data_IF_706658192523
#
_entry.id   IF_706658192523
#
_cell.length_a   1.000
_cell.length_b   1.000
_cell.length_c   1.000
_cell.angle_alpha   90.00
_cell.angle_beta   90.00
_cell.angle_gamma   90.00
#
_symmetry.space_group_name_H-M   'P 1'
#
loop_
_entity.id
_entity.type
_entity.pdbx_description
1 polymer ?
#
# COMPACT_ATOMS: atom_id res chain seq x y z
N UNK A 1 16.38 -10.50 -7.64
CA UNK A 1 16.94 -9.16 -7.82
C UNK A 1 17.15 -8.34 -6.67
N UNK A 2 18.34 -7.38 -6.18
CA UNK A 2 18.62 -6.27 -5.18
C UNK A 2 17.51 -5.16 -5.62
N UNK A 3 16.60 -5.44 -4.57
CA UNK A 3 15.46 -4.67 -4.46
C UNK A 3 16.60 -3.38 -3.98
N UNK A 4 16.66 -2.42 -4.93
CA UNK A 4 17.06 -0.87 -4.59
C UNK A 4 15.84 0.15 -4.05
N UNK A 5 16.13 0.31 -2.93
CA UNK A 5 15.44 0.89 -2.50
C UNK A 5 15.59 2.71 -2.35
N UNK A 6 14.65 3.50 -3.49
CA UNK A 6 14.46 4.84 -3.51
C UNK A 6 13.92 5.45 -2.16
N UNK A 7 14.56 6.34 -1.65
CA UNK A 7 13.68 6.98 -0.49
C UNK A 7 13.13 8.95 -1.26
N UNK A 8 12.00 8.94 -1.88
CA UNK A 8 11.84 10.35 -2.24
C UNK A 8 11.54 11.18 -0.95
N UNK A 9 11.42 12.45 -0.83
CA UNK A 9 11.30 13.43 0.14
C UNK A 9 9.78 13.31 0.64
N UNK A 10 9.44 12.90 1.91
CA UNK A 10 8.46 13.06 2.40
C UNK A 10 8.05 14.57 2.63
N UNK A 11 8.47 15.45 2.19
CA UNK A 11 7.80 17.32 2.77
C UNK A 11 6.89 17.50 1.15
N UNK A 12 5.37 16.25 1.25
CA UNK A 12 4.71 16.19 0.15
C UNK A 12 3.76 17.91 -0.03
N UNK A 13 4.33 18.96 1.07
CA UNK A 13 3.41 20.35 1.17
C UNK A 13 4.09 20.81 0.05
N UNK A 14 5.45 20.82 -0.88
CA UNK A 14 6.19 20.87 -1.81
C UNK A 14 6.12 20.67 -3.00
N UNK A 15 6.67 21.47 -4.09
CA UNK A 15 7.03 20.82 -5.23
C UNK A 15 7.73 19.78 -5.37
N UNK A 16 9.30 19.94 -4.80
CA UNK A 16 10.14 19.06 -5.08
C UNK A 16 10.05 18.14 -3.60
N UNK A 17 8.83 17.69 -3.18
CA UNK A 17 8.44 16.39 -2.46
C UNK A 17 7.67 15.68 -3.94
N UNK A 18 6.68 16.37 -4.42
CA UNK A 18 6.22 15.41 -5.40
C UNK A 18 6.98 15.41 -6.80
N UNK A 19 7.72 16.01 -7.27
CA UNK A 19 8.93 15.76 -8.21
C UNK A 19 9.66 14.51 -7.67
N UNK A 20 10.33 14.22 -6.33
CA UNK A 20 10.53 13.13 -5.93
C UNK A 20 9.93 11.79 -6.08
N UNK A 21 9.00 12.56 -5.86
CA UNK A 21 8.00 11.32 -5.85
C UNK A 21 7.54 10.76 -7.61
N UNK A 22 7.61 11.51 -8.05
CA UNK A 22 6.91 11.17 -9.88
C UNK A 22 8.71 10.21 -10.22
N UNK A 23 9.75 10.65 -9.75
CA UNK A 23 11.06 10.64 -10.34
C UNK A 23 11.12 8.96 -10.07
N UNK A 24 10.76 9.16 -8.66
CA UNK A 24 10.92 7.18 -7.62
C UNK A 24 9.39 6.52 -8.49
N UNK A 25 8.64 6.47 -9.20
CA UNK A 25 7.64 5.99 -9.59
C UNK A 25 7.82 5.60 -11.22
N UNK A 26 8.57 6.42 -11.93
CA UNK A 26 8.70 6.63 -12.98
C UNK A 26 9.80 5.60 -12.98
N UNK A 27 11.41 4.99 -12.02
CA UNK A 27 12.16 4.44 -11.79
C UNK A 27 11.98 3.14 -11.87
N UNK A 28 10.68 3.09 -10.78
CA UNK A 28 10.15 1.66 -10.58
C UNK A 28 9.26 1.11 -12.07
N UNK A 29 8.37 2.23 -12.69
CA UNK A 29 7.63 1.40 -13.65
C UNK A 29 8.35 0.68 -14.55
N UNK A 30 10.06 1.01 -14.76
CA UNK A 30 10.37 0.84 -15.89
C UNK A 30 11.68 -0.34 -15.60
N UNK A 31 11.63 -0.61 -14.10
CA UNK A 31 12.58 -1.71 -13.24
C UNK A 31 11.96 -2.53 -12.14
N UNK A 32 12.30 -3.93 -12.38
CA UNK A 32 11.80 -5.11 -11.60
C UNK A 32 13.02 -4.89 -10.66
N UNK A 33 14.33 -4.23 -10.26
CA UNK A 33 14.89 -4.09 -9.45
C UNK A 33 14.85 -3.21 -8.11
N UNK A 34 13.88 -2.36 -8.74
CA UNK A 34 13.81 -0.83 -8.04
C UNK A 34 12.46 -0.79 -7.18
N UNK A 35 12.73 -0.45 -5.83
CA UNK A 35 11.33 -0.27 -4.88
C UNK A 35 11.36 1.16 -4.08
N UNK A 36 10.74 1.63 -3.95
CA UNK A 36 10.25 2.93 -3.40
C UNK A 36 9.94 2.38 -1.84
N UNK A 37 11.40 3.18 -1.12
CA UNK A 37 11.08 2.63 0.32
C UNK A 37 10.26 3.74 1.36
N UNK A 38 9.23 3.60 2.32
CA UNK A 38 9.43 4.61 2.76
C UNK A 38 10.32 5.16 3.84
N UNK A 39 10.21 6.72 4.05
CA UNK A 39 10.89 6.94 5.14
C UNK A 39 11.33 6.87 6.31
N UNK A 40 9.60 6.14 7.01
CA UNK A 40 8.76 6.35 7.86
C UNK A 40 9.28 5.28 8.58
N UNK A 41 9.37 3.88 7.56
CA UNK A 41 10.12 2.72 8.12
C UNK A 41 11.27 2.39 8.75
N UNK A 42 12.19 3.49 8.43
CA UNK A 42 13.33 3.63 9.21
C UNK A 42 13.67 4.68 10.27
N UNK A 43 11.92 5.01 10.60
CA UNK A 43 11.89 5.64 12.33
C UNK A 43 11.49 4.89 13.00
N UNK A 44 10.46 4.37 12.88
CA UNK A 44 9.63 3.68 13.53
C UNK A 44 10.09 2.50 14.11
N UNK A 45 11.49 2.11 14.05
CA UNK A 45 12.26 0.50 14.29
C UNK A 45 11.67 -0.06 14.32
N UNK A 46 10.22 -0.12 13.65
CA UNK A 46 9.92 -2.06 12.72
C UNK A 46 10.77 -2.98 12.83
N UNK A 47 10.84 -4.27 13.68
CA UNK A 47 12.17 -4.94 13.59
C UNK A 47 12.12 -6.01 11.77
N UNK A 48 10.63 -5.87 11.57
CA UNK A 48 10.57 -6.90 10.61
C UNK A 48 11.09 -5.96 9.11
N UNK A 49 10.11 -4.45 8.86
CA UNK A 49 10.84 -3.51 7.66
C UNK A 49 12.30 -3.49 7.64
N UNK A 50 13.36 -3.12 8.96
CA UNK A 50 14.55 -3.00 9.31
C UNK A 50 15.28 -3.89 8.22
N UNK A 51 15.16 -5.25 8.81
CA UNK A 51 16.03 -6.39 7.54
C UNK A 51 15.92 -5.94 6.81
N UNK A 52 15.08 -5.37 5.41
CA UNK A 52 15.49 -5.45 4.29
C UNK A 52 16.22 -4.27 4.01
N UNK A 53 15.69 -3.18 4.48
CA UNK A 53 16.85 -1.70 4.41
C UNK A 53 18.47 -2.05 4.70
N UNK A 54 18.21 -2.74 6.03
CA UNK A 54 19.92 -2.58 6.94
C UNK A 54 20.65 -3.41 6.18
N UNK A 55 20.22 -4.55 5.01
CA UNK A 55 21.16 -5.18 3.60
C UNK A 55 21.21 -4.59 2.31
N UNK A 56 20.15 -4.26 2.03
CA UNK A 56 19.79 -3.21 0.98
C UNK A 56 20.66 -1.71 0.10
N UNK A 57 20.99 -1.66 -0.85
CA UNK A 57 21.42 -0.50 -1.46
C UNK A 57 20.03 0.92 -1.57
N UNK A 58 20.41 2.07 -0.82
CA UNK A 58 19.80 2.71 -0.70
C UNK A 58 20.29 4.47 -1.59
N UNK A 59 19.42 4.46 -2.34
CA UNK A 59 19.43 6.05 -2.78
C UNK A 59 18.02 6.90 -2.14
N UNK A 60 18.47 7.73 -2.49
CA UNK A 60 17.69 8.87 -1.81
C UNK A 60 17.14 10.39 -2.32
N UNK A 61 16.19 10.88 -2.91
CA UNK A 61 15.98 12.26 -3.23
C UNK A 61 15.58 13.30 -3.03
N UNK A 62 16.58 14.11 -2.66
CA UNK A 62 15.86 15.21 -1.73
C UNK A 62 15.46 16.47 -2.28
N UNK A 63 13.99 16.88 -2.38
CA UNK A 63 13.24 17.29 -2.61
C UNK A 63 13.47 19.10 -2.54
N UNK A 64 14.46 19.05 -1.40
CA UNK A 64 14.95 20.76 -1.07
C UNK A 64 16.17 20.55 -0.78
N UNK A 65 16.98 21.80 -1.02
CA UNK A 65 18.40 22.18 -0.75
C UNK A 65 18.85 22.18 0.78
N UNK A 66 17.67 21.66 2.03
CA UNK A 66 18.19 21.59 2.97
C UNK A 66 18.69 20.17 3.18
N UNK A 67 18.40 19.21 2.04
CA UNK A 67 18.90 17.81 2.35
C UNK A 67 18.34 16.90 3.53
N UNK A 68 17.09 17.27 4.03
CA UNK A 68 16.59 16.86 5.32
C UNK A 68 16.24 15.31 5.19
N UNK A 69 16.28 14.71 4.15
CA UNK A 69 15.89 13.12 3.63
C UNK A 69 17.42 12.40 3.59
N UNK A 70 18.38 12.54 2.72
CA UNK A 70 19.27 11.95 3.00
C UNK A 70 20.30 11.82 4.51
N UNK A 71 20.69 13.17 4.82
CA UNK A 71 20.70 13.84 6.20
C UNK A 71 19.86 12.60 6.99
N UNK A 72 18.88 12.68 7.34
CA UNK A 72 17.92 11.49 8.07
C UNK A 72 18.40 10.04 8.06
N UNK A 73 18.18 9.88 6.37
CA UNK A 73 18.82 8.67 6.97
C UNK A 73 20.46 7.91 7.17
N UNK A 74 21.27 9.00 7.18
CA UNK A 74 22.53 8.66 7.26
C UNK A 74 23.15 8.74 8.75
N UNK A 75 21.87 9.56 9.61
CA UNK A 75 21.39 9.78 10.81
C UNK A 75 20.73 8.63 11.65
N UNK A 76 20.39 7.27 10.67
CA UNK A 76 19.93 5.69 10.91
C UNK A 76 21.01 4.46 11.02
N UNK A 77 22.46 5.39 10.55
CA UNK A 77 23.49 4.25 10.44
C UNK A 77 23.86 3.92 8.86
N UNK A 78 23.25 4.50 8.14
CA UNK A 78 23.49 4.18 6.91
C UNK A 78 24.46 5.31 5.95
N UNK A 79 25.23 5.57 6.03
CA UNK A 79 26.48 6.54 5.92
C UNK A 79 26.41 6.48 3.81
N UNK A 80 26.33 5.10 3.72
CA UNK A 80 26.28 4.11 2.30
C UNK A 80 25.10 4.69 1.00
N UNK A 81 24.52 5.61 1.45
CA UNK A 81 23.11 5.98 0.73
C UNK A 81 23.66 7.36 -0.58
N UNK A 82 23.68 7.12 -1.50
CA UNK A 82 23.36 7.59 -2.52
C UNK A 82 22.46 8.84 -2.04
N UNK A 83 22.87 10.03 -2.55
CA UNK A 83 21.53 11.22 -2.73
C UNK A 83 21.94 12.18 -3.76
N UNK A 84 20.30 11.91 -4.35
CA UNK A 84 20.33 12.94 -5.12
C UNK A 84 19.80 14.15 -4.78
N UNK A 85 20.02 15.88 -4.91
CA UNK A 85 19.18 16.83 -4.66
C UNK A 85 18.45 17.17 -5.54
N UNK A 86 17.26 17.24 -5.85
CA UNK A 86 16.58 17.45 -6.85
C UNK A 86 15.52 19.15 -6.62
N UNK A 87 16.49 19.80 -6.05
CA UNK A 87 15.47 20.64 -5.74
C UNK A 87 15.66 22.36 -7.12
N UNK A 88 16.28 21.97 -7.76
CA UNK A 88 16.95 23.24 -8.92
C UNK A 88 15.86 22.32 -9.99
N UNK A 89 15.29 22.04 -10.11
CA UNK A 89 14.32 21.10 -11.14
C UNK A 89 12.72 21.58 -11.19
N UNK A 90 12.33 21.79 -9.42
CA UNK A 90 11.32 22.42 -8.91
C UNK A 90 10.93 23.53 -9.20
N UNK A 91 12.28 24.42 -8.58
CA UNK A 91 11.53 25.66 -8.89
C UNK A 91 11.32 26.35 -10.55
N UNK A 92 11.70 25.94 -11.66
CA UNK A 92 11.02 26.18 -12.97
C UNK A 92 9.64 25.36 -13.52
N UNK A 93 9.27 25.60 -14.11
CA UNK A 93 7.40 24.82 -14.45
C UNK A 93 7.71 24.83 -16.41
N UNK A 94 8.68 25.47 -16.58
CA UNK A 94 9.07 25.67 -17.91
C UNK A 94 10.40 24.13 -18.29
N UNK A 95 9.40 23.26 -19.13
CA UNK A 95 9.63 21.61 -19.52
C UNK A 95 10.07 21.17 -18.22
N UNK A 96 9.32 20.95 -17.23
CA UNK A 96 9.06 19.82 -16.42
C UNK A 96 9.37 17.90 -16.56
N UNK A 97 8.96 18.25 -17.35
CA UNK A 97 8.66 17.01 -18.21
C UNK A 97 10.20 16.47 -18.72
N UNK A 98 10.84 16.70 -19.47
CA UNK A 98 11.78 17.22 -20.19
C UNK A 98 12.71 16.85 -18.64
N UNK A 99 13.30 17.52 -17.82
CA UNK A 99 13.89 17.87 -16.42
C UNK A 99 13.88 16.58 -15.98
N UNK A 100 12.61 15.88 -15.91
CA UNK A 100 11.88 14.56 -14.52
C UNK A 100 12.20 13.90 -15.69
N UNK A 101 12.51 13.27 -16.98
CA UNK A 101 12.97 12.32 -17.83
C UNK A 101 14.54 12.19 -17.64
N UNK A 102 15.24 13.45 -18.20
CA UNK A 102 16.75 13.20 -17.73
C UNK A 102 16.82 12.58 -16.49
N UNK A 103 16.19 13.05 -15.25
CA UNK A 103 16.68 12.68 -13.80
C UNK A 103 16.74 10.91 -13.70
N UNK A 104 15.32 10.50 -14.36
CA UNK A 104 15.27 9.33 -14.27
C UNK A 104 16.27 8.42 -14.90
N UNK A 105 16.77 9.12 -16.26
CA UNK A 105 17.92 8.34 -17.14
C UNK A 105 19.30 8.71 -16.02
N UNK A 106 19.25 9.27 -15.76
CA UNK A 106 20.05 9.57 -13.97
C UNK A 106 20.20 8.78 -13.11
N UNK A 107 19.68 8.70 -12.41
CA UNK A 107 19.23 7.72 -11.57
C UNK A 107 19.29 6.50 -11.64
N UNK A 108 19.29 5.70 -12.80
CA UNK A 108 18.79 4.28 -13.26
C UNK A 108 20.46 3.81 -13.85
N UNK A 109 21.14 4.96 -14.14
CA UNK A 109 22.47 4.19 -14.65
C UNK A 109 23.16 4.12 -13.39
N UNK A 110 23.08 4.63 -12.24
CA UNK A 110 23.51 4.63 -10.85
C UNK A 110 23.14 3.24 -9.82
N UNK A 111 22.10 2.94 -10.66
CA UNK A 111 20.87 1.51 -9.72
C UNK A 111 21.33 0.22 -10.56
N UNK A 112 22.50 0.22 -11.89
CA UNK A 112 22.66 -0.64 -12.55
C UNK A 112 23.70 -2.01 -11.79
N UNK A 113 23.64 -1.83 -10.37
CA UNK A 113 25.19 -2.05 -9.71
C UNK A 113 25.49 -3.31 -8.95
N UNK A 114 24.28 -3.97 -8.91
CA UNK A 114 24.05 -5.48 -7.41
C UNK A 114 22.94 -6.63 -7.31
N UNK A 115 22.83 -7.51 -6.84
CA UNK A 115 22.02 -8.47 -6.99
C UNK A 115 22.12 -10.07 -5.81
N UNK A 116 20.48 -10.58 -5.91
CA UNK A 116 20.61 -11.77 -4.91
C UNK A 116 18.81 -12.38 -5.22
N UNK A 117 18.07 -13.58 -3.93
CA UNK A 117 17.51 -14.35 -4.55
C UNK A 117 15.99 -14.78 -3.84
N UNK A 118 14.73 -15.82 -3.56
CA UNK A 118 13.58 -15.83 -3.14
C UNK A 118 13.14 -17.35 -2.78
N UNK A 119 11.96 -17.96 -2.40
CA UNK A 119 10.17 -17.98 -2.01
C UNK A 119 9.67 -18.97 -2.01
N UNK A 120 8.28 -19.56 -1.27
CA UNK A 120 7.13 -20.25 -1.55
C UNK A 120 5.67 -20.76 -0.87
N UNK A 121 5.00 -21.26 -0.91
CA UNK A 121 3.80 -21.38 -0.30
C UNK A 121 2.56 -22.94 -0.56
N UNK A 122 0.74 -22.18 0.26
CA UNK A 122 -0.20 -23.60 0.05
C UNK A 122 -1.53 -23.16 0.91
N UNK A 123 -2.68 -23.58 1.23
CA UNK A 123 -4.15 -23.48 0.49
C UNK A 123 -5.11 -23.76 1.28
N UNK A 124 -6.56 -23.54 0.56
CA UNK A 124 -7.92 -23.28 1.29
C UNK A 124 -9.17 -24.06 1.71
N UNK A 125 -10.02 -23.99 2.70
CA UNK A 125 -11.78 -24.32 2.27
C UNK A 125 -12.45 -23.50 3.55
N UNK A 126 -13.76 -23.96 3.86
CA UNK A 126 -14.86 -23.27 2.58
C UNK A 126 -15.87 -22.33 3.30
N UNK A 127 -16.98 -21.97 2.72
CA UNK A 127 -17.91 -20.61 2.82
C UNK A 127 -19.39 -20.44 3.31
N UNK A 128 -20.02 -19.33 3.16
CA UNK A 128 -21.09 -18.59 3.41
C UNK A 128 -21.75 -18.27 2.16
N UNK A 129 -23.08 -18.49 1.68
CA UNK A 129 -23.42 -17.78 1.07
C UNK A 129 -23.75 -16.18 0.69
N UNK A 130 -22.69 -15.43 0.23
CA UNK A 130 -23.28 -13.98 0.38
C UNK A 130 -23.77 -13.26 -1.14
N UNK A 131 -24.43 -12.42 -1.58
CA UNK A 131 -25.24 -12.09 -2.69
C UNK A 131 -24.49 -10.76 -3.31
N UNK A 132 -23.77 -10.66 -4.76
CA UNK A 132 -23.12 -9.78 -4.91
C UNK A 132 -23.81 -8.89 -5.93
N UNK A 133 -23.09 -7.49 -5.86
CA UNK A 133 -23.25 -6.24 -7.36
C UNK A 133 -22.03 -7.22 -7.88
N UNK A 134 -22.14 -7.25 -9.42
CA UNK A 134 -21.13 -7.80 -10.39
C UNK A 134 -20.98 -6.18 -11.58
N UNK A 135 -19.78 -5.92 -11.63
CA UNK A 135 -20.20 -5.32 -12.69
C UNK A 135 -18.86 -5.37 -13.41
N UNK A 136 -18.37 -4.82 -14.97
CA UNK A 136 -17.33 -5.36 -15.90
C UNK A 136 -16.62 -3.86 -15.83
N UNK A 137 -15.29 -4.00 -15.78
CA UNK A 137 -14.51 -2.75 -16.04
C UNK A 137 -13.35 -3.74 -16.78
N UNK A 138 -13.28 -2.62 -18.00
CA UNK A 138 -11.94 -3.25 -18.78
C UNK A 138 -11.69 -5.05 -18.84
N UNK A 139 -10.64 -5.73 -18.17
CA UNK A 139 -10.85 -7.07 -18.28
C UNK A 139 -11.26 -7.56 -17.21
N UNK A 140 -11.62 -6.70 -16.18
CA UNK A 140 -11.74 -7.05 -14.59
C UNK A 140 -13.48 -6.83 -14.63
N UNK A 141 -13.51 -8.07 -13.46
CA UNK A 141 -14.68 -7.93 -13.05
C UNK A 141 -14.66 -7.73 -11.35
N UNK A 142 -15.40 -6.55 -11.10
CA UNK A 142 -15.54 -6.00 -9.62
C UNK A 142 -17.17 -6.73 -9.22
N UNK A 143 -16.68 -7.38 -7.71
CA UNK A 143 -18.15 -7.59 -7.08
C UNK A 143 -18.07 -7.09 -5.74
N UNK A 144 -18.94 -6.51 -5.81
CA UNK A 144 -19.62 -5.65 -4.44
C UNK A 144 -20.42 -6.73 -3.53
N UNK A 145 -20.19 -6.77 -2.13
CA UNK A 145 -21.73 -7.54 -1.28
C UNK A 145 -22.23 -6.41 -1.02
N UNK A 146 -23.80 -6.64 -1.04
CA UNK A 146 -24.51 -5.71 -1.14
C UNK A 146 -25.01 -5.74 0.52
N UNK A 147 -24.61 -6.49 0.71
CA UNK A 147 -25.51 -6.55 2.52
C UNK A 147 -24.17 -6.05 3.04
N UNK A 148 -22.86 -5.15 2.77
CA UNK A 148 -22.13 -4.96 4.15
C UNK A 148 -21.54 -3.28 3.77
N UNK A 149 -20.74 -3.08 5.09
CA UNK A 149 -20.46 -1.70 5.10
C UNK A 149 -19.09 -1.32 4.32
N UNK A 150 -18.81 -0.36 3.64
CA UNK A 150 -17.23 -0.23 3.17
C UNK A 150 -17.04 0.89 3.36
N UNK A 151 -15.64 1.57 3.58
CA UNK A 151 -14.84 2.36 4.08
C UNK A 151 -14.07 3.14 2.44
N UNK A 152 -13.52 4.64 2.58
CA UNK A 152 -13.57 5.19 1.50
C UNK A 152 -11.84 4.61 0.89
N UNK A 153 -11.35 3.80 2.05
CA UNK A 153 -10.09 3.12 2.31
C UNK A 153 -9.88 1.63 1.35
N UNK A 154 -11.22 1.26 0.62
CA UNK A 154 -11.12 -0.10 -0.03
C UNK A 154 -11.70 -1.14 1.43
N UNK A 155 -11.72 -0.73 2.31
CA UNK A 155 -11.80 -2.09 3.10
C UNK A 155 -13.90 -2.39 3.46
N UNK A 156 -14.13 -3.52 3.79
CA UNK A 156 -15.58 -4.36 3.85
C UNK A 156 -15.48 -3.77 5.75
N UNK A 157 -16.53 -4.31 6.25
CA UNK A 157 -17.14 -4.68 7.54
C UNK A 157 -18.62 -5.53 6.89
N UNK A 158 -18.54 -6.46 8.33
CA UNK A 158 -19.78 -7.39 8.25
C UNK A 158 -19.97 -7.46 9.95
N UNK A 159 -21.32 -6.96 10.31
CA UNK A 159 -22.01 -7.02 11.28
C UNK A 159 -22.31 -8.68 12.20
N UNK A 160 -21.62 -9.20 12.88
CA UNK A 160 -21.45 -10.16 13.54
C UNK A 160 -21.48 -10.33 14.82
N UNK A 161 -23.65 -10.01 15.36
CA UNK A 161 -23.56 -9.92 16.61
C UNK A 161 -23.09 -8.80 17.45
N UNK A 162 -22.63 -8.71 18.49
CA UNK A 162 -21.98 -7.56 19.20
C UNK A 162 -20.36 -6.89 19.01
N UNK A 163 -19.73 -7.52 17.46
CA UNK A 163 -18.89 -7.21 16.54
C UNK A 163 -18.78 -7.24 15.64
N UNK A 164 -18.06 -6.75 14.90
CA UNK A 164 -18.08 -6.39 13.37
C UNK A 164 -16.69 -7.38 13.09
N UNK A 165 -16.57 -8.22 11.50
CA UNK A 165 -15.57 -8.72 11.07
C UNK A 165 -15.31 -7.73 10.00
N UNK A 166 -14.02 -7.53 9.49
CA UNK A 166 -13.61 -6.65 7.93
C UNK A 166 -12.81 -7.26 7.72
N UNK A 167 -12.47 -6.95 6.64
CA UNK A 167 -11.46 -7.18 5.14
C UNK A 167 -11.25 -6.45 3.90
N UNK A 168 -10.11 -6.77 3.33
CA UNK A 168 -10.03 -5.94 2.22
C UNK A 168 -11.28 -5.89 0.85
N UNK A 169 -11.66 -5.34 0.17
CA UNK A 169 -12.26 -5.28 -0.80
C UNK A 169 -11.87 -6.19 -2.11
N UNK A 170 -12.84 -6.61 -2.65
CA UNK A 170 -12.69 -7.19 -4.48
C UNK A 170 -12.21 -5.86 -5.17
N UNK A 171 -12.01 -5.01 -4.62
CA UNK A 171 -11.50 -3.78 -5.60
C UNK A 171 -10.15 -3.52 -5.39
N UNK A 172 -9.86 -3.52 -3.79
CA UNK A 172 -8.74 -3.36 -3.15
C UNK A 172 -7.79 -4.76 -3.72
N UNK A 173 -8.17 -5.79 -3.65
CA UNK A 173 -7.85 -6.73 -3.68
C UNK A 173 -6.92 -7.30 -5.16
N UNK A 174 -7.65 -6.64 -6.10
CA UNK A 174 -7.51 -6.37 -7.74
C UNK A 174 -6.10 -5.14 -8.30
N UNK A 175 -6.28 -4.25 -7.49
CA UNK A 175 -5.61 -3.03 -7.35
C UNK A 175 -3.84 -3.68 -6.50
N UNK A 176 -3.86 -4.26 -5.78
CA UNK A 176 -2.93 -5.43 -4.68
C UNK A 176 -2.54 -5.97 -6.34
N UNK A 177 -3.02 -6.88 -6.49
CA UNK A 177 -3.10 -8.21 -7.34
C UNK A 177 -2.69 -9.23 -6.42
N UNK A 178 -1.82 -10.30 -7.00
CA UNK A 178 -0.96 -10.84 -6.12
C UNK A 178 -0.40 -11.12 -4.96
N UNK A 179 -0.93 -10.90 -3.70
CA UNK A 179 -0.94 -10.96 -2.58
C UNK A 179 -0.12 -11.94 -1.82
N UNK A 180 1.37 -11.56 -1.54
CA UNK A 180 2.00 -13.07 -1.10
C UNK A 180 2.48 -12.90 0.42
N UNK A 181 2.17 -11.62 1.19
CA UNK A 181 2.27 -11.67 2.53
C UNK A 181 0.78 -10.40 3.28
N UNK A 182 0.62 -11.09 4.66
CA UNK A 182 0.03 -10.43 5.37
C UNK A 182 0.90 -9.66 7.15
N UNK A 183 0.86 -9.41 7.59
CA UNK A 183 1.17 -8.66 8.73
C UNK A 183 -0.11 -8.32 9.74
N UNK A 184 -0.82 -9.03 10.49
CA UNK A 184 -1.41 -8.74 11.55
C UNK A 184 -1.09 -8.85 12.94
N UNK A 185 -1.59 -7.43 13.06
CA UNK A 185 -1.94 -7.40 15.00
C UNK A 185 -2.15 -7.91 15.50
N UNK A 186 -1.67 -8.31 17.27
CA UNK A 186 -2.34 -9.34 18.25
C UNK A 186 -3.55 -8.86 18.53
N UNK A 187 -4.21 -10.07 19.09
CA UNK A 187 -5.66 -9.72 19.16
C UNK A 187 -5.62 -8.78 21.07
N UNK A 188 -6.69 -8.31 21.34
CA UNK A 188 -6.10 -7.41 22.47
C UNK A 188 -6.13 -5.98 22.36
N UNK A 189 -5.51 -5.56 20.84
CA UNK A 189 -4.68 -4.17 20.52
C UNK A 189 -5.81 -3.28 20.46
N UNK A 190 -6.36 -1.93 20.70
CA UNK A 190 -7.12 -1.19 20.93
C UNK A 190 -6.75 -0.03 19.39
N UNK A 191 -7.38 0.30 18.89
CA UNK A 191 -7.12 0.87 17.36
C UNK A 191 -8.36 1.62 17.34
N UNK A 192 -8.01 3.29 16.71
CA UNK A 192 -9.28 4.23 16.70
C UNK A 192 -9.46 3.96 14.93
N UNK A 193 -11.01 4.54 14.59
CA UNK A 193 -11.20 4.56 13.44
C UNK A 193 -10.06 5.40 12.15
N UNK A 194 -9.83 4.84 11.51
CA UNK A 194 -8.48 5.29 10.10
C UNK A 194 -7.28 4.88 10.70
N UNK A 195 -7.02 3.65 11.95
CA UNK A 195 -5.50 3.59 12.25
C UNK A 195 -4.64 2.15 11.21
N UNK A 196 -3.80 2.55 11.26
CA UNK A 196 -2.36 1.87 10.68
C UNK A 196 -2.98 0.57 11.79
N UNK A 197 -3.29 -0.47 11.04
CA UNK A 197 -3.45 -2.29 11.88
C UNK A 197 -2.89 -3.41 10.70
N UNK A 198 -1.62 -3.30 10.74
CA UNK A 198 -0.51 -4.17 10.17
C UNK A 198 -0.69 -3.66 8.28
N UNK A 199 -0.23 -4.71 7.64
CA UNK A 199 -0.37 -4.35 6.18
C UNK A 199 -0.58 -5.58 5.25
N UNK A 200 -0.49 -5.57 3.77
CA UNK A 200 -0.57 -6.28 2.93
C UNK A 200 0.40 -6.00 2.06
N UNK A 201 0.86 -6.98 1.63
CA UNK A 201 2.20 -6.60 0.30
C UNK A 201 2.09 -7.93 -0.70
N UNK A 202 1.87 -7.43 -1.84
CA UNK A 202 1.53 -8.04 -2.89
C UNK A 202 2.94 -7.76 -3.94
N UNK A 203 3.25 -8.54 -5.09
CA UNK A 203 3.88 -7.94 -6.30
C UNK A 203 4.04 -6.46 -7.05
N UNK A 204 3.17 -5.94 -6.75
CA UNK A 204 3.50 -4.52 -6.70
C UNK A 204 3.11 -3.03 -5.80
N UNK A 205 2.28 -3.83 -4.79
CA UNK A 205 2.12 -2.69 -3.55
C UNK A 205 2.57 -3.19 -2.46
N UNK A 206 2.83 -2.51 -1.53
CA UNK A 206 2.69 -2.47 0.19
C UNK A 206 1.41 -1.59 0.37
N UNK A 207 0.69 -2.21 0.78
CA UNK A 207 -0.51 -1.56 1.67
C UNK A 207 -0.89 -1.72 3.44
N UNK A 208 -1.13 -0.44 3.76
CA UNK A 208 -1.56 -0.57 5.46
C UNK A 208 -2.96 -1.14 5.49
N UNK A 209 -3.11 -1.51 6.52
CA UNK A 209 -4.34 -2.25 6.64
C UNK A 209 -5.14 -0.92 7.62
N UNK A 210 -6.09 -0.30 6.75
CA UNK A 210 -6.87 1.10 7.26
C UNK A 210 -8.21 0.57 8.11
N UNK A 211 -8.23 0.64 9.57
CA UNK A 211 -9.12 0.10 10.53
C UNK A 211 -10.67 1.19 9.99
N UNK A 212 -11.92 0.32 9.40
CA UNK A 212 -12.89 1.40 9.42
C UNK A 212 -13.97 1.43 10.28
N UNK A 213 -13.43 1.37 12.05
CA UNK A 213 -14.32 1.56 12.71
C UNK A 213 -13.02 1.44 14.17
N UNK A 214 -13.02 2.37 15.03
CA UNK A 214 -12.58 2.25 16.35
C UNK A 214 -13.45 1.52 17.12
N UNK A 215 -12.39 0.56 17.93
CA UNK A 215 -12.59 -0.46 19.21
C UNK A 215 -11.84 -1.30 19.11
N UNK A 216 -11.80 -2.71 19.74
CA UNK A 216 -10.46 -3.91 20.27
C UNK A 216 -10.87 -5.03 19.25
N UNK A 217 -9.32 -5.04 18.71
CA UNK A 217 -9.79 -6.46 17.87
C UNK A 217 -9.38 -7.46 18.94
N UNK A 218 -11.00 -8.31 18.72
CA UNK A 218 -10.95 -9.41 19.77
C UNK A 218 -10.51 -10.93 18.70
N UNK A 219 -10.29 -10.82 17.65
CA UNK A 219 -9.67 -11.97 16.75
C UNK A 219 -8.74 -11.27 15.48
N UNK A 220 -7.95 -12.27 15.20
CA UNK A 220 -7.19 -11.55 14.16
C UNK A 220 -6.82 -12.84 13.09
N UNK A 221 -6.99 -12.65 11.64
CA UNK A 221 -6.98 -14.05 10.86
C UNK A 221 -5.30 -14.57 10.41
N UNK A 222 -4.91 -15.51 11.65
CA UNK A 222 -3.40 -16.20 11.26
C UNK A 222 -3.57 -17.18 10.31
N UNK A 223 -4.25 -17.49 9.68
CA UNK A 223 -4.79 -18.55 8.32
C UNK A 223 -3.94 -17.87 7.51
N UNK A 224 -3.70 -15.98 7.11
CA UNK A 224 -2.92 -15.05 6.28
C UNK A 224 -1.67 -15.42 6.34
N UNK A 225 -1.34 -15.89 7.32
CA UNK A 225 0.43 -16.09 7.26
C UNK A 225 1.18 -16.84 6.50
N UNK A 226 0.50 -18.36 6.80
CA UNK A 226 0.42 -19.49 5.54
C UNK A 226 -0.31 -19.44 4.40
N UNK A 227 -1.24 -18.28 4.08
CA UNK A 227 -1.82 -18.22 3.14
C UNK A 227 -2.65 -16.80 2.36
N UNK A 228 -1.28 -15.90 2.33
CA UNK A 228 -1.85 -14.57 1.85
C UNK A 228 -2.98 -14.64 0.64
N UNK A 229 -2.70 -15.28 -0.17
CA UNK A 229 -4.11 -15.12 -1.56
C UNK A 229 -5.36 -15.62 -1.14
N UNK A 230 -5.52 -15.53 -0.20
CA UNK A 230 -7.05 -15.91 0.79
C UNK A 230 -7.91 -14.51 0.10
N UNK A 231 -6.98 -13.53 0.58
CA UNK A 231 -7.30 -11.97 0.09
C UNK A 231 -7.97 -11.89 -1.38
N UNK A 232 -7.31 -12.22 -2.23
CA UNK A 232 -7.12 -12.36 -3.49
C UNK A 232 -8.67 -13.27 -4.02
N UNK A 233 -8.32 -14.50 -3.37
CA UNK A 233 -9.58 -15.45 -4.14
C UNK A 233 -10.92 -15.91 -3.36
N UNK A 234 -11.07 -15.31 -2.16
CA UNK A 234 -11.93 -15.38 -1.20
C UNK A 234 -11.97 -14.04 -0.25
N UNK A 235 -12.09 -12.59 -0.63
CA UNK A 235 -11.69 -11.51 -0.25
C UNK A 235 -12.60 -11.17 1.01
N UNK A 236 -13.82 -11.84 0.75
CA UNK A 236 -15.12 -11.86 1.38
C UNK A 236 -16.06 -12.88 2.38
N UNK A 237 -14.82 -13.74 2.21
CA UNK A 237 -14.74 -14.77 3.28
C UNK A 237 -13.59 -15.64 4.01
N UNK A 238 -12.68 -16.56 3.38
CA UNK A 238 -11.64 -16.74 3.85
C UNK A 238 -10.71 -15.35 4.34
N UNK A 239 -10.86 -14.58 2.85
CA UNK A 239 -9.65 -13.02 3.57
C UNK A 239 -10.17 -12.56 4.03
N UNK A 240 -10.86 -12.33 5.42
CA UNK A 240 -10.93 -11.34 6.28
C UNK A 240 -9.78 -11.50 6.95
N UNK A 241 -9.52 -10.17 7.42
CA UNK A 241 -8.46 -9.71 8.24
C UNK A 241 -8.72 -9.64 9.68
N UNK A 242 -9.62 -8.77 10.59
CA UNK A 242 -9.87 -8.98 11.77
C UNK A 242 -11.52 -8.95 12.22
N UNK A 243 -11.43 -9.89 13.61
CA UNK A 243 -12.94 -9.42 14.08
C UNK A 243 -12.36 -8.50 15.16
N UNK A 244 -13.51 -7.20 15.27
CA UNK A 244 -13.29 -6.11 16.27
C UNK A 244 -14.81 -5.90 16.85
N UNK A 245 -14.37 -5.97 18.12
CA UNK A 245 -15.33 -5.11 19.34
C UNK A 245 -15.54 -3.75 18.98
N UNK A 246 -16.36 -2.53 18.42
CA UNK A 246 -16.38 -1.23 18.05
C UNK A 246 -16.86 -1.18 19.63
N UNK A 247 -16.15 0.31 19.63
CA UNK A 247 -16.58 0.86 20.69
C UNK A 247 -17.56 1.56 20.69
N UNK A 248 -18.06 2.50 19.36
CA UNK A 248 -19.32 2.89 18.76
C UNK A 248 -19.90 2.28 17.56
N UNK A 249 -20.94 1.79 17.53
CA UNK A 249 -21.56 0.87 16.74
C UNK A 249 -22.12 2.14 15.66
N UNK A 250 -22.42 3.73 15.63
CA UNK A 250 -23.18 4.57 14.51
C UNK A 250 -21.96 5.28 14.02
N UNK A 251 -20.63 4.46 14.11
CA UNK A 251 -19.10 4.93 13.03
C UNK A 251 -19.71 4.56 11.63
N UNK A 252 -20.36 3.00 11.68
CA UNK A 252 -20.54 2.53 10.81
C UNK A 252 -21.78 3.31 9.41
N UNK A 253 -22.57 3.91 10.28
CA UNK A 253 -23.18 5.12 9.13
C UNK A 253 -22.32 6.25 8.55
N UNK A 254 -20.99 6.23 9.20
CA UNK A 254 -20.10 6.95 8.40
C UNK A 254 -19.44 6.18 6.94
N UNK A 255 -19.90 4.80 6.94
CA UNK A 255 -19.60 3.74 5.74
C UNK A 255 -20.47 3.90 4.65
N UNK A 256 -19.98 3.52 3.64
CA UNK A 256 -20.70 3.44 2.74
C UNK A 256 -21.89 2.14 1.90
N UNK A 257 -23.24 1.87 1.69
CA UNK A 257 -23.29 0.28 1.75
C UNK A 257 -23.07 0.17 0.26
N UNK A 258 -23.05 -1.01 -0.24
CA UNK A 258 -22.26 -1.64 -1.15
C UNK A 258 -22.81 -1.26 -2.88
N UNK A 259 -23.86 -0.68 -2.42
CA UNK A 259 -24.73 0.08 -3.89
C UNK A 259 -23.74 1.35 -4.09
N UNK A 260 -23.77 1.93 -3.15
CA UNK A 260 -22.58 3.51 -3.00
C UNK A 260 -21.19 2.97 -3.22
N UNK A 261 -20.67 2.14 -2.47
CA UNK A 261 -19.36 1.78 -2.77
C UNK A 261 -19.27 1.11 -4.11
N UNK A 262 -20.05 0.33 -4.99
CA UNK A 262 -19.85 -0.09 -6.39
C UNK A 262 -19.35 1.03 -7.21
N UNK A 263 -20.74 2.32 -6.98
CA UNK A 263 -20.62 3.13 -7.50
C UNK A 263 -18.92 4.26 -7.27
N UNK A 264 -18.61 4.35 -5.98
CA UNK A 264 -17.48 4.94 -5.70
C UNK A 264 -16.21 3.99 -6.47
N UNK A 265 -16.29 2.73 -6.19
CA UNK A 265 -15.22 1.91 -7.21
C UNK A 265 -15.37 1.69 -8.65
N UNK A 266 -15.99 1.97 -9.12
CA UNK A 266 -16.61 2.25 -10.68
C UNK A 266 -15.65 3.39 -11.04
N UNK A 267 -15.55 4.66 -10.19
CA UNK A 267 -15.39 5.86 -10.10
C UNK A 267 -13.76 6.36 -10.04
N UNK A 268 -12.82 5.29 -8.68
CA UNK A 268 -12.11 5.38 -8.79
C UNK A 268 -11.10 4.26 -9.72
N UNK A 269 -11.38 3.13 -9.99
CA UNK A 269 -10.96 2.35 -11.36
C UNK A 269 -10.60 2.77 -12.56
N UNK A 270 -11.97 4.25 -13.18
CA UNK A 270 -11.87 4.58 -14.22
C UNK A 270 -10.62 5.94 -14.36
N UNK A 271 -10.33 6.28 -13.04
CA UNK A 271 -9.39 7.51 -12.78
C UNK A 271 -8.16 6.72 -12.97
N UNK A 272 -7.96 5.57 -12.37
CA UNK A 272 -6.68 4.89 -11.71
C UNK A 272 -6.08 3.99 -12.75
N UNK A 273 -7.04 3.30 -13.77
CA UNK A 273 -6.61 2.84 -15.17
C UNK A 273 -7.50 3.07 -16.15
N UNK A 274 -8.46 3.99 -16.06
CA UNK A 274 -8.45 4.42 -17.67
C UNK A 274 -7.89 5.23 -18.22
N UNK A 275 -7.14 6.06 -17.82
CA UNK A 275 -5.66 6.97 -18.52
C UNK A 275 -4.91 6.37 -19.43
N UNK A 276 -4.95 4.99 -19.63
CA UNK A 276 -4.01 4.40 -20.38
C UNK A 276 -4.58 4.13 -21.50
N UNK A 277 -5.62 4.71 -22.28
CA UNK A 277 -6.40 4.55 -23.59
C UNK A 277 -6.37 5.90 -23.75
N UNK A 278 -4.96 6.81 -25.08
CA UNK A 278 -5.19 7.60 -26.01
C UNK A 278 -3.98 8.20 -26.35
#
# INVERSE_FOLDING_TARGET
>A
MVRKYILPCAGYDRPGGEVSRVVAERLVNDRDDVVIGSMGALFKERPGEMRNYRTSDLFCLDGCGTNCASELVRARGRDDVTSFSIHEIADSVEDLEGKVKHLVDVVAEELNRRTPKTSFTVTEEPSRTIEYLEEKFDKFMLRVAKGLKYSDNDFWVRVEGEHVRIGASDFLQQMLSDVYYVELVEPGTHVDMFDDAGGMESTKILVEIIVPVSGTIVESNTSLEDNPEFINQSPYDEGWLYLIKPDDVDELDLLRGGVDYMTYALAKAKREIGTKVE
#
